data_IF_647424651715
#
_entry.id   IF_647424651715
#
_cell.length_a   1.000
_cell.length_b   1.000
_cell.length_c   1.000
_cell.angle_alpha   90.00
_cell.angle_beta   90.00
_cell.angle_gamma   90.00
#
_symmetry.space_group_name_H-M   'P 1'
#
loop_
_entity.id
_entity.type
_entity.pdbx_description
1 polymer ?
#
# COMPACT_ATOMS: atom_id res chain seq x y z
N UNK A 1 23.10 14.93 -4.12
CA UNK A 1 22.26 14.09 -5.38
C UNK A 1 20.34 14.28 -4.50
N UNK A 2 20.34 14.85 -3.80
CA UNK A 2 18.90 14.85 -2.76
C UNK A 2 18.60 16.10 -2.48
N UNK A 3 19.27 17.32 -3.14
CA UNK A 3 19.30 18.69 -3.20
C UNK A 3 18.44 19.27 -4.91
N UNK A 4 18.48 18.13 -6.08
CA UNK A 4 17.70 18.14 -7.03
C UNK A 4 16.23 17.90 -7.03
N UNK A 5 15.98 16.99 -5.97
CA UNK A 5 14.36 16.31 -5.91
C UNK A 5 13.29 17.55 -4.79
N UNK A 6 12.42 18.20 -5.32
CA UNK A 6 11.40 18.74 -4.52
C UNK A 6 10.26 17.42 -4.09
N UNK A 7 10.36 17.07 -2.53
CA UNK A 7 9.34 16.05 -2.48
C UNK A 7 8.37 16.86 -1.53
N UNK A 8 7.29 16.58 -1.70
CA UNK A 8 6.53 17.52 -0.44
C UNK A 8 5.47 16.25 0.05
N UNK A 9 4.66 16.25 1.35
CA UNK A 9 4.33 15.47 1.58
C UNK A 9 2.68 16.57 2.14
N UNK A 10 1.60 15.76 2.08
CA UNK A 10 0.16 15.92 3.37
C UNK A 10 0.04 14.65 3.80
N UNK A 11 -0.27 15.43 5.39
CA UNK A 11 -0.13 13.82 6.04
C UNK A 11 -1.66 14.72 7.52
N UNK A 12 -2.15 13.69 7.73
CA UNK A 12 -2.71 13.81 8.78
C UNK A 12 -3.04 12.70 9.94
N UNK A 13 -2.02 12.32 10.88
CA UNK A 13 -0.64 13.09 11.28
C UNK A 13 0.40 13.21 10.20
N UNK A 14 1.40 14.15 10.67
CA UNK A 14 2.66 13.56 9.57
C UNK A 14 3.04 12.59 11.40
N UNK A 15 3.84 11.15 10.98
CA UNK A 15 3.95 10.63 11.54
C UNK A 15 5.17 10.70 11.93
N UNK A 16 6.15 10.67 10.89
CA UNK A 16 7.41 10.54 11.20
C UNK A 16 8.16 11.52 10.67
N UNK A 17 9.32 12.61 11.35
CA UNK A 17 9.52 13.86 10.37
C UNK A 17 10.96 13.25 10.02
N UNK A 18 11.03 13.59 8.12
CA UNK A 18 11.98 13.14 7.32
C UNK A 18 12.93 13.99 7.07
N UNK A 19 14.46 14.67 7.46
CA UNK A 19 14.82 15.41 6.67
C UNK A 19 15.07 15.53 5.31
N UNK A 20 14.89 16.69 4.52
CA UNK A 20 14.78 16.82 3.69
C UNK A 20 13.81 17.18 2.81
N UNK A 21 12.42 16.61 3.43
CA UNK A 21 10.92 16.60 2.66
C UNK A 21 10.63 17.56 3.75
N UNK A 22 9.54 18.42 2.48
CA UNK A 22 9.00 19.34 2.78
C UNK A 22 7.84 18.48 3.62
N UNK A 23 7.06 18.59 4.86
CA UNK A 23 6.11 17.75 4.96
C UNK A 23 4.74 18.96 5.80
N UNK A 24 3.65 18.47 5.28
CA UNK A 24 3.05 19.63 5.08
C UNK A 24 1.35 18.88 6.56
N UNK A 25 1.28 19.24 7.57
CA UNK A 25 0.13 18.42 8.97
C UNK A 25 -0.93 19.51 7.97
N UNK A 26 -2.53 18.68 7.51
CA UNK A 26 -3.60 19.09 7.69
C UNK A 26 -4.05 19.48 8.58
N UNK A 27 -4.86 20.55 9.15
CA UNK A 27 -5.66 20.95 10.09
C UNK A 27 -7.50 21.36 9.30
N UNK A 28 -7.93 20.46 9.57
CA UNK A 28 -9.50 20.66 8.77
C UNK A 28 -10.60 21.72 9.82
N UNK A 29 -10.02 21.76 10.97
CA UNK A 29 -10.66 23.22 11.83
C UNK A 29 -10.04 24.84 11.27
N UNK A 30 -8.86 24.60 10.58
CA UNK A 30 -8.35 25.88 10.03
C UNK A 30 -8.71 25.83 8.68
N UNK A 31 -9.67 24.91 8.30
CA UNK A 31 -9.58 24.85 6.66
C UNK A 31 -8.43 24.92 5.90
N UNK A 32 -7.54 23.83 6.32
CA UNK A 32 -6.47 23.36 5.40
C UNK A 32 -7.33 21.32 5.34
N UNK A 33 -7.94 21.30 4.38
CA UNK A 33 -8.38 20.28 4.26
C UNK A 33 -7.15 19.58 2.39
N UNK A 34 -6.81 18.21 2.49
CA UNK A 34 -6.43 17.81 1.54
C UNK A 34 -6.14 18.21 0.52
N UNK A 35 -7.51 18.14 -0.39
CA UNK A 35 -7.98 19.12 -1.56
C UNK A 35 -7.06 20.74 -1.42
N UNK A 36 -7.24 21.30 -0.25
CA UNK A 36 -6.41 22.88 -0.38
C UNK A 36 -5.02 22.50 -0.29
N UNK A 37 -4.76 21.99 0.69
CA UNK A 37 -3.51 21.52 0.55
C UNK A 37 -2.50 21.41 -0.83
N UNK A 38 -3.00 20.66 -1.72
CA UNK A 38 -2.69 19.86 -2.82
C UNK A 38 -2.48 20.56 -4.08
N UNK A 39 -3.98 21.61 -4.10
CA UNK A 39 -3.75 22.55 -4.98
C UNK A 39 -2.54 24.18 -4.64
N UNK A 40 -2.25 23.87 -3.55
CA UNK A 40 -1.15 25.02 -3.05
C UNK A 40 0.08 24.43 -3.44
N UNK A 41 0.52 23.39 -3.46
CA UNK A 41 1.92 22.40 -2.96
C UNK A 41 1.98 21.90 -4.84
N UNK A 42 1.09 22.18 -5.51
CA UNK A 42 1.26 21.95 -6.99
C UNK A 42 2.05 23.46 -7.39
N UNK A 43 1.84 24.25 -6.52
CA UNK A 43 2.46 26.10 -7.02
C UNK A 43 3.89 26.04 -6.57
N UNK A 44 4.25 24.88 -5.60
CA UNK A 44 5.79 24.92 -5.58
C UNK A 44 6.62 24.25 -6.11
N UNK A 45 5.96 23.68 -7.36
CA UNK A 45 6.94 22.88 -8.34
C UNK A 45 7.52 21.47 -7.33
N UNK A 46 6.77 21.11 -7.06
CA UNK A 46 6.97 19.81 -6.61
C UNK A 46 7.30 17.89 -7.20
N UNK A 47 8.55 17.43 -7.41
CA UNK A 47 8.78 16.31 -8.53
C UNK A 47 7.86 15.18 -7.86
N UNK A 48 8.04 15.11 -6.27
CA UNK A 48 7.28 14.22 -6.26
C UNK A 48 6.33 14.81 -5.03
N UNK A 49 4.90 13.88 -5.10
CA UNK A 49 3.82 14.43 -3.95
C UNK A 49 3.63 13.18 -3.44
N UNK A 50 3.75 13.41 -1.82
CA UNK A 50 2.52 12.18 -1.33
C UNK A 50 1.72 12.49 -0.84
N UNK A 51 0.57 11.80 -0.65
CA UNK A 51 -0.50 12.56 -0.32
C UNK A 51 -0.65 10.77 0.68
N UNK A 52 -1.01 11.22 2.50
CA UNK A 52 -1.29 10.43 3.37
C UNK A 52 -2.38 9.60 2.81
N UNK A 53 -3.25 10.21 2.54
CA UNK A 53 -4.47 9.10 1.91
C UNK A 53 -5.41 10.09 1.09
N UNK A 54 -6.06 9.29 0.30
CA UNK A 54 -7.07 10.08 -0.33
C UNK A 54 -8.55 8.80 -0.23
N UNK A 55 -9.34 10.33 0.38
CA UNK A 55 -10.74 9.59 0.77
C UNK A 55 -11.81 10.06 0.41
N UNK A 56 -12.34 11.36 -0.83
CA UNK A 56 -12.55 11.79 -1.48
C UNK A 56 -12.38 12.16 -2.91
N UNK A 57 -13.79 12.63 -3.84
CA UNK A 57 -13.43 12.16 -4.96
C UNK A 57 -12.16 13.77 -5.31
N UNK A 58 -12.80 14.93 -5.13
CA UNK A 58 -11.88 15.72 -4.86
C UNK A 58 -10.35 15.66 -4.61
N UNK A 59 -10.06 15.42 -3.73
CA UNK A 59 -8.62 15.02 -3.34
C UNK A 59 -7.92 14.53 -4.60
N UNK A 60 -9.27 13.03 -4.89
CA UNK A 60 -8.84 12.12 -6.44
C UNK A 60 -8.33 12.96 -7.26
N UNK A 61 -9.28 13.70 -7.47
CA UNK A 61 -9.40 14.27 -8.74
C UNK A 61 -7.83 14.67 -9.53
N UNK A 62 -7.54 15.63 -8.43
CA UNK A 62 -6.21 16.61 -8.21
C UNK A 62 -4.96 15.90 -8.48
N UNK A 63 -5.05 14.92 -7.43
CA UNK A 63 -3.48 13.78 -7.42
C UNK A 63 -3.87 12.95 -8.98
N UNK A 64 -4.89 12.58 -9.61
CA UNK A 64 -4.75 11.97 -10.65
C UNK A 64 -4.62 12.98 -11.78
N UNK A 65 -5.06 14.07 -11.85
CA UNK A 65 -4.58 15.03 -12.58
C UNK A 65 -3.19 15.68 -12.60
N UNK A 66 -2.64 15.66 -11.29
CA UNK A 66 -1.32 15.64 -10.93
C UNK A 66 -0.28 14.91 -11.56
N UNK A 67 -0.48 13.49 -11.71
CA UNK A 67 0.25 12.31 -11.97
C UNK A 67 0.45 12.43 -13.72
N UNK A 68 -0.77 13.03 -14.59
CA UNK A 68 -1.39 12.41 -16.07
C UNK A 68 -0.22 13.83 -16.14
N UNK A 69 -0.13 15.24 -15.76
CA UNK A 69 0.63 16.50 -15.47
C UNK A 69 2.05 16.48 -15.71
N UNK A 70 2.81 14.90 -15.25
CA UNK A 70 4.29 14.26 -15.10
C UNK A 70 4.90 14.80 -13.46
N UNK A 71 3.58 14.69 -12.38
CA UNK A 71 4.17 14.55 -11.11
C UNK A 71 4.22 13.29 -10.61
N UNK A 72 5.28 12.87 -10.19
CA UNK A 72 5.03 11.14 -9.09
C UNK A 72 3.94 11.78 -7.96
N UNK A 73 2.91 11.19 -8.31
CA UNK A 73 2.31 10.93 -7.10
C UNK A 73 2.19 9.33 -6.29
N UNK A 74 2.39 9.52 -4.83
CA UNK A 74 2.70 8.87 -4.23
C UNK A 74 1.16 8.50 -3.34
N UNK A 75 0.18 7.96 -2.74
CA UNK A 75 -1.04 7.66 -1.75
C UNK A 75 -1.59 6.37 -0.77
N UNK A 76 -1.96 6.62 -0.56
CA UNK A 76 -2.97 5.37 0.20
C UNK A 76 -4.28 5.59 -0.01
N UNK A 77 -4.89 4.40 -0.07
CA UNK A 77 -6.18 4.11 -0.66
C UNK A 77 -6.42 2.70 0.63
N UNK A 78 -8.06 3.15 1.25
CA UNK A 78 -8.38 2.04 2.20
C UNK A 78 -8.99 1.33 1.62
N UNK A 79 -8.49 0.24 0.97
CA UNK A 79 -8.89 -0.76 0.27
C UNK A 79 -8.38 -2.23 0.44
N UNK A 80 -9.26 -3.42 0.26
CA UNK A 80 -8.67 -4.56 0.55
C UNK A 80 -7.72 -5.22 0.24
N UNK A 81 -7.84 -5.03 -1.53
CA UNK A 81 -6.84 -6.06 -2.52
C UNK A 81 -6.57 -4.89 -3.41
N UNK A 82 -5.32 -4.95 -4.05
CA UNK A 82 -5.03 -3.84 -5.95
C UNK A 82 -6.06 -3.81 -6.49
N UNK A 83 -6.90 -4.86 -7.25
CA UNK A 83 -8.00 -4.77 -8.33
C UNK A 83 -9.20 -3.55 -7.56
N UNK A 84 -9.11 -3.48 -6.36
CA UNK A 84 -10.40 -2.90 -5.55
C UNK A 84 -9.90 -1.22 -5.40
N UNK A 85 -8.65 -1.37 -5.73
CA UNK A 85 -8.12 0.15 -5.38
C UNK A 85 -8.02 1.30 -6.64
N UNK A 86 -8.37 0.00 -7.89
CA UNK A 86 -8.80 0.53 -9.09
C UNK A 86 -10.40 1.07 -9.56
N UNK A 87 -11.63 0.22 -8.87
CA UNK A 87 -12.70 0.44 -8.76
C UNK A 87 -13.42 1.60 -7.65
N UNK A 88 -12.05 1.55 -6.77
CA UNK A 88 -12.37 2.64 -5.91
C UNK A 88 -12.34 4.08 -6.32
N UNK A 89 -11.13 4.20 -6.51
CA UNK A 89 -11.11 5.83 -8.12
C UNK A 89 -11.70 6.04 -8.66
N UNK A 90 -12.53 5.12 -9.32
CA UNK A 90 -14.18 4.78 -10.27
C UNK A 90 -14.81 5.72 -9.50
N UNK A 91 -15.17 4.81 -8.82
CA UNK A 91 -16.44 4.91 -7.86
C UNK A 91 -16.53 6.58 -7.07
N UNK A 92 -15.11 7.04 -6.77
CA UNK A 92 -14.98 8.54 -6.29
C UNK A 92 -14.49 9.23 -7.50
N UNK A 93 -15.77 8.99 -8.60
CA UNK A 93 -16.02 9.86 -9.90
C UNK A 93 -14.75 9.88 -10.60
N UNK A 94 -13.33 9.40 -10.49
CA UNK A 94 -12.57 9.65 -11.76
C UNK A 94 -12.83 8.35 -13.04
N UNK A 95 -12.35 9.18 -14.35
CA UNK A 95 -13.10 8.31 -15.64
C UNK A 95 -11.94 7.15 -15.65
N UNK A 96 -12.33 6.21 -16.14
CA UNK A 96 -11.77 5.01 -16.30
C UNK A 96 -9.97 5.23 -17.26
N UNK A 97 -10.33 6.08 -18.34
CA UNK A 97 -9.16 6.23 -18.89
C UNK A 97 -8.66 7.03 -18.19
N UNK A 98 -8.28 7.89 -17.32
CA UNK A 98 -7.47 9.03 -16.09
C UNK A 98 -7.29 7.79 -15.33
N UNK A 99 -7.81 7.40 -14.98
CA UNK A 99 -7.17 6.24 -13.84
C UNK A 99 -6.38 5.21 -14.59
N UNK A 100 -6.33 4.96 -15.78
CA UNK A 100 -5.29 3.92 -16.78
C UNK A 100 -4.15 4.48 -17.33
N UNK A 101 -4.36 5.75 -17.14
CA UNK A 101 -3.05 6.49 -18.23
C UNK A 101 -2.33 7.25 -16.67
N UNK A 102 -2.87 7.35 -15.34
CA UNK A 102 -1.96 7.79 -14.19
C UNK A 102 -1.78 7.10 -13.60
N UNK A 103 -1.97 5.64 -13.45
CA UNK A 103 -1.79 4.78 -12.60
C UNK A 103 -0.54 3.74 -13.09
N UNK A 104 0.36 3.82 -11.99
CA UNK A 104 1.97 3.41 -12.56
C UNK A 104 1.98 1.80 -11.89
N UNK A 105 1.28 1.54 -10.64
CA UNK A 105 0.96 0.53 -9.72
C UNK A 105 0.76 0.67 -8.30
N UNK A 106 -0.13 -0.27 -7.99
CA UNK A 106 -0.48 -0.52 -6.66
C UNK A 106 0.65 -1.83 -5.96
N UNK A 107 0.59 -1.20 -4.58
CA UNK A 107 0.74 -2.60 -3.64
C UNK A 107 0.09 -2.55 -2.87
N UNK A 108 -0.69 -3.76 -2.58
CA UNK A 108 -1.51 -4.43 -1.68
C UNK A 108 -0.77 -4.85 -0.31
N UNK A 109 -1.38 -4.49 0.92
CA UNK A 109 -0.46 -4.61 2.14
C UNK A 109 -1.39 -5.68 2.76
N UNK A 110 -1.38 -7.00 3.84
CA UNK A 110 -1.84 -7.23 4.15
C UNK A 110 -1.25 -7.56 5.61
N UNK A 111 -1.80 -7.96 6.68
CA UNK A 111 -1.59 -8.31 8.11
C UNK A 111 -1.16 -9.87 8.24
N UNK A 112 -0.53 -10.57 7.98
CA UNK A 112 -0.77 -11.60 8.23
C UNK A 112 0.21 -12.68 9.38
N UNK A 113 -0.30 -13.40 10.18
CA UNK A 113 0.09 -14.04 11.67
C UNK A 113 1.96 -14.77 11.10
N UNK A 114 2.73 -14.29 11.27
CA UNK A 114 3.86 -15.64 10.86
C UNK A 114 3.75 -16.61 11.92
N UNK A 115 4.46 -17.54 12.18
CA UNK A 115 4.67 -18.10 13.42
C UNK A 115 5.85 -18.05 13.94
N UNK A 116 5.86 -18.54 15.58
CA UNK A 116 7.12 -17.83 15.71
C UNK A 116 8.17 -18.44 15.78
N UNK A 117 9.49 -18.01 15.38
CA UNK A 117 10.74 -18.33 15.16
C UNK A 117 10.81 -19.57 16.36
N UNK A 118 10.99 -19.27 17.25
CA UNK A 118 11.78 -19.86 18.73
C UNK A 118 10.67 -21.18 18.99
N UNK A 119 9.75 -20.88 18.62
CA UNK A 119 8.78 -22.51 18.70
C UNK A 119 8.19 -22.85 18.11
N UNK A 120 8.41 -22.74 16.67
CA UNK A 120 7.77 -23.48 15.64
C UNK A 120 8.00 -24.71 15.77
N UNK A 121 7.48 -25.85 15.13
CA UNK A 121 7.43 -27.14 15.10
C UNK A 121 7.64 -27.77 13.73
N UNK A 122 8.89 -28.25 13.26
CA UNK A 122 8.25 -29.48 11.96
C UNK A 122 7.41 -30.17 12.02
N UNK A 123 6.64 -30.74 11.02
CA UNK A 123 6.16 -31.90 10.85
C UNK A 123 5.64 -32.02 8.80
N UNK A 124 5.56 -33.19 9.14
CA UNK A 124 5.40 -33.81 7.06
C UNK A 124 3.59 -33.43 7.11
N UNK A 125 3.13 -33.32 6.29
CA UNK A 125 2.20 -32.62 5.67
C UNK A 125 1.32 -34.06 5.50
N UNK A 126 0.28 -33.92 5.80
CA UNK A 126 -1.05 -35.18 5.23
C UNK A 126 -1.52 -34.85 3.69
N UNK A 127 -1.99 -35.99 3.24
CA UNK A 127 -2.45 -35.97 1.77
C UNK A 127 -3.47 -34.65 1.74
N UNK A 128 -4.28 -34.32 2.66
CA UNK A 128 -5.25 -33.71 2.00
C UNK A 128 -4.85 -32.14 2.52
N UNK A 129 -4.05 -32.16 3.45
CA UNK A 129 -3.20 -30.46 3.57
C UNK A 129 -2.05 -30.51 1.76
N UNK A 130 -1.51 -31.31 1.50
CA UNK A 130 -0.89 -31.20 0.36
C UNK A 130 -1.83 -30.53 -0.79
N UNK A 131 -2.66 -31.56 -0.68
CA UNK A 131 -4.16 -31.07 -1.79
C UNK A 131 -3.81 -29.71 -1.72
N UNK A 132 -4.65 -29.24 -0.66
CA UNK A 132 -5.27 -28.08 -0.15
C UNK A 132 -4.57 -26.95 -0.70
N UNK A 133 -2.64 -27.28 -0.20
CA UNK A 133 -1.58 -26.61 -0.73
C UNK A 133 -1.20 -26.21 -1.97
N UNK A 134 -1.68 -27.17 -3.17
CA UNK A 134 -0.83 -27.83 -4.27
C UNK A 134 0.37 -28.05 -4.56
N UNK A 135 0.94 -28.51 -3.23
CA UNK A 135 1.91 -29.38 -2.86
C UNK A 135 1.89 -30.77 -3.74
N UNK A 136 3.29 -31.21 -3.69
CA UNK A 136 3.21 -32.74 -4.89
C UNK A 136 2.98 -34.00 -3.88
N UNK A 137 2.37 -34.75 -4.11
CA UNK A 137 2.42 -35.56 -2.99
C UNK A 137 3.05 -36.20 -3.20
N UNK A 138 4.05 -36.72 -3.88
CA UNK A 138 5.16 -37.65 -4.22
C UNK A 138 6.24 -37.61 -3.57
N UNK A 139 6.48 -36.36 -2.91
CA UNK A 139 7.76 -35.65 -2.06
C UNK A 139 7.46 -35.50 -0.98
N UNK A 140 8.45 -36.97 -0.20
CA UNK A 140 8.50 -37.09 0.95
C UNK A 140 9.45 -35.80 2.10
N UNK A 141 10.29 -34.84 1.65
CA UNK A 141 10.95 -33.72 1.71
C UNK A 141 10.24 -32.21 1.90
N UNK A 142 9.14 -32.35 1.84
CA UNK A 142 8.28 -31.20 2.21
C UNK A 142 8.00 -31.31 3.93
N UNK A 143 8.80 -30.42 4.39
CA UNK A 143 8.61 -29.93 5.72
C UNK A 143 7.59 -28.90 5.96
N UNK A 144 6.23 -28.94 6.33
CA UNK A 144 5.45 -27.49 7.30
C UNK A 144 6.02 -27.34 8.54
N UNK A 145 5.13 -26.61 9.09
CA UNK A 145 5.53 -25.77 10.53
C UNK A 145 4.41 -25.58 10.86
N UNK A 146 4.03 -25.73 12.21
CA UNK A 146 2.76 -25.74 13.23
C UNK A 146 3.31 -24.66 14.21
N UNK A 147 2.41 -23.59 15.01
CA UNK A 147 2.36 -22.82 16.09
C UNK A 147 2.95 -23.92 17.38
N UNK A 148 3.81 -23.98 18.57
CA UNK A 148 3.58 -24.49 19.48
C UNK A 148 2.99 -23.82 20.66
N UNK A 149 3.57 -22.42 21.04
CA UNK A 149 3.70 -21.46 21.92
C UNK A 149 4.46 -21.15 22.71
N UNK A 150 5.32 -20.04 22.92
CA UNK A 150 5.97 -20.20 23.82
C UNK A 150 6.80 -18.77 24.35
N UNK A 151 7.22 -18.31 25.68
CA UNK A 151 7.23 -17.20 26.34
C UNK A 151 7.58 -15.69 25.48
N UNK A 152 8.42 -15.94 24.45
CA UNK A 152 8.78 -15.02 23.64
C UNK A 152 7.65 -15.03 22.69
N UNK A 153 6.52 -15.60 22.42
CA UNK A 153 5.37 -15.27 21.27
C UNK A 153 3.92 -15.45 22.95
N UNK A 154 4.43 -14.80 23.57
CA UNK A 154 2.85 -15.02 24.98
C UNK A 154 1.89 -16.48 24.63
N UNK A 155 2.92 -17.24 24.74
CA UNK A 155 1.95 -18.56 24.34
C UNK A 155 1.31 -18.89 22.92
N UNK A 156 1.37 -17.53 22.15
CA UNK A 156 0.29 -17.59 21.05
C UNK A 156 0.69 -18.24 20.10
N UNK A 157 2.37 -18.78 19.97
CA UNK A 157 2.99 -19.39 18.55
C UNK A 157 2.94 -18.68 17.44
N UNK A 158 2.54 -17.26 17.18
CA UNK A 158 2.55 -16.39 16.26
C UNK A 158 3.15 -15.01 16.74
N UNK A 159 3.51 -14.54 15.53
CA UNK A 159 3.83 -13.36 16.04
C UNK A 159 3.10 -12.13 14.33
N UNK A 160 2.68 -11.09 14.52
CA UNK A 160 2.40 -10.22 13.37
C UNK A 160 3.52 -10.04 12.50
N UNK A 161 3.19 -10.24 10.92
CA UNK A 161 4.12 -9.67 10.16
C UNK A 161 2.95 -9.11 9.10
N UNK A 162 3.80 -7.82 8.55
CA UNK A 162 3.58 -7.52 7.33
C UNK A 162 4.18 -8.21 6.14
N UNK A 163 2.69 -8.84 4.90
CA UNK A 163 3.26 -9.43 4.01
C UNK A 163 2.69 -8.36 2.57
N UNK A 164 3.69 -7.38 1.54
CA UNK A 164 3.74 -6.74 0.56
C UNK A 164 3.40 -7.50 -0.56
N UNK A 165 1.88 -7.53 -1.14
CA UNK A 165 2.35 -8.21 -2.57
C UNK A 165 1.70 -6.68 -3.30
N UNK A 166 2.60 -6.54 -3.97
CA UNK A 166 2.83 -6.00 -5.55
C UNK A 166 2.26 -6.47 -6.41
N UNK A 167 1.40 -5.90 -7.41
CA UNK A 167 0.91 -6.20 -8.55
C UNK A 167 1.32 -4.58 -9.84
N UNK A 168 2.52 -5.25 -10.61
CA UNK A 168 2.58 -4.30 -11.64
C UNK A 168 1.50 -3.70 -12.40
N UNK A 169 1.17 -2.82 -12.79
CA UNK A 169 -0.23 -2.67 -13.44
C UNK A 169 0.47 -2.90 -15.14
N UNK A 170 0.72 -4.00 -16.11
CA UNK A 170 0.32 -4.03 -17.15
C UNK A 170 -0.32 -3.91 -17.51
N UNK A 171 -0.01 -2.50 -18.67
CA UNK A 171 -0.79 -1.46 -19.74
C UNK A 171 -1.82 -2.76 -20.16
N UNK A 172 -3.66 -2.82 -19.34
CA UNK A 172 -4.17 -3.01 -20.33
C UNK A 172 -5.26 -2.40 -21.26
N UNK A 173 -3.98 -2.78 -22.44
CA UNK A 173 -4.57 -2.20 -23.57
C UNK A 173 -6.18 -2.75 -24.47
N UNK A 174 -7.40 -1.99 -23.86
CA UNK A 174 -8.71 -2.37 -24.06
C UNK A 174 -8.09 -2.60 -25.47
N UNK A 175 -8.45 -3.59 -26.57
CA UNK A 175 -8.52 -3.34 -27.81
C UNK A 175 -9.99 -3.25 -28.43
#
# INVERSE_FOLDING_TARGET
MRDEINIITVENPVEMIVPGITQVNINEKAGLTFAAALRSILRQDPDVIMIGEIRDGETANIAVSAAITGHLVLSTLHTYDAPSSVARLVDMGIEPYMVSSALLGIIAQKLVLRLCKECKQPYSPSQEERMSLNLPLDDENITLYKPCGCEKCNKKGYKLSLIHISEPTRHLRIS
#
